data_IF_643379879920
#
_entry.id   IF_643379879920
#
_cell.length_a   1.000
_cell.length_b   1.000
_cell.length_c   1.000
_cell.angle_alpha   90.00
_cell.angle_beta   90.00
_cell.angle_gamma   90.00
#
_symmetry.space_group_name_H-M   'P 1'
#
loop_
_entity.id
_entity.type
_entity.pdbx_description
1 polymer ?
#
# COMPACT_ATOMS: atom_id res chain seq x y z
N UNK A 1 27.86 17.62 11.50
CA UNK A 1 27.99 16.13 11.39
C UNK A 1 28.10 15.63 9.98
N UNK A 2 28.95 14.72 9.61
CA UNK A 2 29.13 14.42 8.28
C UNK A 2 28.85 13.04 8.60
N UNK A 3 27.42 12.68 8.27
CA UNK A 3 26.89 11.33 8.65
C UNK A 3 27.58 10.46 7.43
N UNK A 4 28.16 9.76 7.42
CA UNK A 4 29.11 7.96 6.38
C UNK A 4 27.49 8.20 5.96
N UNK A 5 27.60 8.08 4.42
CA UNK A 5 26.71 7.55 2.93
C UNK A 5 27.16 5.99 3.25
N UNK A 6 26.63 5.15 3.73
CA UNK A 6 26.85 4.01 4.17
C UNK A 6 25.55 3.05 4.35
N UNK A 7 25.04 3.07 2.71
CA UNK A 7 24.13 2.48 2.54
C UNK A 7 23.92 0.76 3.15
N UNK A 8 23.77 0.95 4.44
CA UNK A 8 24.04 -0.14 5.33
C UNK A 8 22.60 -1.12 4.28
N UNK A 9 22.95 -3.03 3.97
CA UNK A 9 21.88 -3.34 3.36
C UNK A 9 21.08 -3.96 4.07
N UNK A 10 21.12 -3.79 5.37
CA UNK A 10 20.11 -4.10 6.53
C UNK A 10 19.08 -3.50 6.71
N UNK A 11 19.18 -1.98 6.62
CA UNK A 11 18.33 -0.73 6.96
C UNK A 11 17.75 -0.76 5.47
N UNK A 12 18.03 -0.56 3.99
CA UNK A 12 16.96 -1.06 3.21
C UNK A 12 16.50 -2.08 2.95
N UNK A 13 16.68 -3.41 3.09
CA UNK A 13 16.07 -4.36 3.40
C UNK A 13 14.48 -4.26 4.53
N UNK A 14 15.13 -3.49 5.78
CA UNK A 14 13.97 -3.39 6.53
C UNK A 14 12.93 -1.98 6.15
N UNK A 15 13.66 -1.48 5.47
CA UNK A 15 12.36 -0.43 4.75
C UNK A 15 11.79 -0.34 3.76
N UNK A 16 11.93 -1.44 2.99
CA UNK A 16 11.49 -2.15 1.89
C UNK A 16 10.31 -2.91 2.18
N UNK A 17 10.45 -3.76 3.08
CA UNK A 17 9.45 -4.53 3.96
C UNK A 17 8.45 -4.05 4.61
N UNK A 18 9.32 -3.00 5.36
CA UNK A 18 8.40 -2.18 5.90
C UNK A 18 7.14 -1.48 4.93
N UNK A 19 7.81 -0.88 4.00
CA UNK A 19 6.69 0.10 2.73
C UNK A 19 6.09 -1.24 1.99
N UNK A 20 6.74 -2.24 1.68
CA UNK A 20 5.60 -3.51 1.36
C UNK A 20 4.54 -3.47 2.48
N UNK A 21 4.60 -3.73 3.77
CA UNK A 21 3.41 -4.04 4.86
C UNK A 21 2.88 -2.32 4.93
N UNK A 22 2.82 -1.47 4.72
CA UNK A 22 1.91 -0.62 4.37
C UNK A 22 1.31 -0.59 3.24
N UNK A 23 1.90 -0.79 2.20
CA UNK A 23 1.21 -1.00 1.12
C UNK A 23 -0.07 -1.36 1.35
N UNK A 24 0.24 -3.13 1.85
CA UNK A 24 -0.86 -3.66 1.77
C UNK A 24 -1.85 -3.57 3.36
N UNK A 25 -1.76 -2.45 3.55
CA UNK A 25 -2.77 -1.98 4.39
C UNK A 25 -4.17 -1.11 3.50
N UNK A 26 -3.90 -0.77 2.42
CA UNK A 26 -5.25 -0.32 1.26
C UNK A 26 -5.54 -1.09 1.08
N UNK A 27 -4.89 -2.59 0.19
CA UNK A 27 -6.18 -3.61 -0.50
C UNK A 27 -6.55 -4.27 1.04
N UNK A 28 -5.93 -4.34 2.31
CA UNK A 28 -6.03 -5.08 3.76
C UNK A 28 -8.00 -4.36 3.90
N UNK A 29 -8.12 -3.17 3.74
CA UNK A 29 -9.14 -2.62 3.88
C UNK A 29 -10.05 -2.74 2.84
N UNK A 30 -10.06 -2.67 1.76
CA UNK A 30 -10.98 -3.11 1.14
C UNK A 30 -11.42 -4.37 0.87
N UNK A 31 -10.78 -5.49 1.40
CA UNK A 31 -11.02 -7.21 2.09
C UNK A 31 -12.22 -6.63 2.86
N UNK A 32 -11.96 -5.52 4.05
CA UNK A 32 -12.30 -5.82 5.44
C UNK A 32 -13.91 -5.14 5.05
N UNK A 33 -13.80 -3.92 4.30
CA UNK A 33 -15.16 -3.06 3.92
C UNK A 33 -15.92 -3.84 3.29
N UNK A 34 -15.44 -5.00 2.16
CA UNK A 34 -15.96 -5.87 0.96
C UNK A 34 -16.82 -6.57 1.76
N UNK A 35 -16.36 -7.00 3.25
CA UNK A 35 -17.05 -8.43 3.84
C UNK A 35 -18.29 -7.67 4.64
N UNK A 36 -18.75 -5.94 4.65
CA UNK A 36 -19.31 -5.45 4.86
C UNK A 36 -20.43 -5.10 4.15
N UNK A 37 -20.14 -5.37 3.12
CA UNK A 37 -21.18 -4.92 2.00
C UNK A 37 -21.56 -5.82 1.45
N UNK A 38 -22.76 -5.11 0.76
CA UNK A 38 -24.03 -6.22 0.76
C UNK A 38 -22.84 -7.29 -0.94
N UNK A 39 -23.36 -8.44 -0.82
CA UNK A 39 -22.74 -9.63 -1.81
C UNK A 39 -22.79 -9.31 -3.40
N UNK A 40 -23.34 -8.26 -3.63
CA UNK A 40 -23.80 -7.88 -5.07
C UNK A 40 -22.96 -6.59 -5.63
N UNK A 41 -22.14 -5.85 -4.29
CA UNK A 41 -21.40 -4.87 -4.48
C UNK A 41 -19.83 -5.12 -3.84
N UNK A 42 -19.67 -6.22 -3.60
CA UNK A 42 -18.13 -6.63 -3.02
C UNK A 42 -17.08 -6.59 -4.16
N UNK A 43 -17.52 -6.37 -5.29
CA UNK A 43 -16.93 -6.94 -6.47
C UNK A 43 -15.98 -5.35 -7.00
N UNK A 44 -16.79 -4.92 -6.74
CA UNK A 44 -17.01 -3.07 -6.93
C UNK A 44 -15.98 -2.02 -5.90
N UNK A 45 -16.41 -2.90 -4.51
CA UNK A 45 -15.65 -1.96 -3.73
C UNK A 45 -13.95 -2.69 -4.36
N UNK A 46 -13.78 -4.03 -4.50
CA UNK A 46 -12.11 -4.24 -4.80
C UNK A 46 -11.50 -3.55 -5.79
N UNK A 47 -12.81 -3.53 -6.80
CA UNK A 47 -12.14 -2.68 -7.80
C UNK A 47 -11.80 -1.47 -7.45
N UNK A 48 -12.84 -0.83 -6.67
CA UNK A 48 -12.45 0.81 -6.60
C UNK A 48 -11.08 0.80 -5.49
N UNK A 49 -10.78 -0.11 -4.92
CA UNK A 49 -9.70 0.18 -4.05
C UNK A 49 -8.33 -0.18 -5.18
N UNK A 50 -8.36 -0.79 -6.11
CA UNK A 50 -7.34 -1.35 -6.65
C UNK A 50 -7.03 0.05 -7.57
N UNK A 51 -8.20 0.54 -8.28
CA UNK A 51 -8.30 2.20 -8.67
C UNK A 51 -7.52 3.30 -8.07
N UNK A 52 -8.12 3.34 -6.75
CA UNK A 52 -7.74 4.25 -5.77
C UNK A 52 -6.46 4.32 -5.51
N UNK A 53 -5.48 2.93 -5.49
CA UNK A 53 -4.08 2.76 -5.18
C UNK A 53 -3.56 2.97 -6.18
N UNK A 54 -3.96 3.00 -7.74
CA UNK A 54 -2.69 3.73 -8.74
C UNK A 54 -3.01 4.79 -8.80
N UNK A 55 -4.19 5.52 -8.52
CA UNK A 55 -4.27 7.05 -8.77
C UNK A 55 -3.38 7.75 -7.77
N UNK A 56 -3.33 7.23 -6.73
CA UNK A 56 -2.78 7.70 -5.60
C UNK A 56 -1.20 7.63 -5.41
N UNK A 57 -0.86 6.29 -6.34
CA UNK A 57 0.64 6.29 -6.16
C UNK A 57 1.15 7.39 -7.88
N UNK A 58 0.22 6.96 -8.55
CA UNK A 58 0.46 8.47 -9.40
C UNK A 58 0.59 9.88 -9.15
N UNK A 59 0.02 9.95 -8.38
CA UNK A 59 -0.40 11.36 -7.52
C UNK A 59 1.12 10.97 -6.69
N UNK A 60 1.89 10.51 -6.22
CA UNK A 60 2.29 10.69 -5.05
C UNK A 60 3.65 10.77 -5.91
N UNK A 61 3.86 9.90 -6.81
CA UNK A 61 5.42 9.95 -8.04
C UNK A 61 5.30 11.53 -8.38
N UNK A 62 4.00 11.50 -9.04
CA UNK A 62 4.27 13.26 -10.04
C UNK A 62 4.37 14.44 -8.70
#
# INVERSE_FOLDING_TARGET
MMIPSNHDTGDNAWMMTSTALVLLMTPALAFFYGGLVDRKNILNQLFLSFICMGIVFLQWVL
#
